data_IF_681793369452
#
_entry.id   IF_681793369452
#
_cell.length_a   1.000
_cell.length_b   1.000
_cell.length_c   1.000
_cell.angle_alpha   90.00
_cell.angle_beta   90.00
_cell.angle_gamma   90.00
#
_symmetry.space_group_name_H-M   'P 1'
#
loop_
_entity.id
_entity.type
_entity.pdbx_description
1 polymer ?
#
# COMPACT_ATOMS: atom_id res chain seq x y z
N UNK A 1 41.89 -56.09 43.96
CA UNK A 1 40.98 -56.42 42.67
C UNK A 1 39.75 -56.09 42.69
N UNK A 2 39.25 -54.51 42.18
CA UNK A 2 39.69 -53.21 41.86
C UNK A 2 39.66 -51.98 42.76
N UNK A 3 39.87 -51.01 42.59
CA UNK A 3 39.65 -49.84 43.14
C UNK A 3 38.50 -49.00 42.96
N UNK A 4 38.27 -47.74 42.73
CA UNK A 4 37.35 -46.85 42.41
C UNK A 4 36.19 -46.57 43.25
N UNK A 5 36.23 -45.42 44.55
CA UNK A 5 36.41 -44.03 44.52
C UNK A 5 34.62 -43.29 44.81
N UNK A 6 34.57 -43.28 46.14
CA UNK A 6 33.53 -42.16 46.48
C UNK A 6 34.11 -40.84 45.87
N UNK A 7 32.47 -40.49 45.40
CA UNK A 7 32.33 -39.05 45.22
C UNK A 7 30.86 -38.26 44.99
N UNK A 8 30.09 -38.83 46.52
CA UNK A 8 29.11 -37.49 46.85
C UNK A 8 28.36 -36.90 45.80
N UNK A 9 27.49 -37.77 45.77
CA UNK A 9 26.16 -37.24 44.96
C UNK A 9 24.81 -37.40 45.99
N UNK A 10 24.20 -36.09 46.24
CA UNK A 10 23.15 -36.41 47.58
C UNK A 10 22.58 -34.94 47.81
N UNK A 11 21.95 -34.02 47.06
CA UNK A 11 21.08 -33.02 47.52
C UNK A 11 20.99 -32.69 46.60
N UNK A 12 18.97 -32.66 46.51
CA UNK A 12 18.56 -32.25 45.26
C UNK A 12 18.20 -30.74 46.16
N UNK A 13 18.39 -29.48 44.85
CA UNK A 13 17.04 -28.85 44.58
C UNK A 13 17.23 -28.22 43.44
N UNK A 14 15.94 -27.62 42.47
CA UNK A 14 15.87 -27.69 41.58
C UNK A 14 15.59 -25.86 40.62
N UNK A 15 15.55 -25.52 39.86
CA UNK A 15 15.26 -24.19 39.26
C UNK A 15 17.09 -23.25 39.14
N UNK A 16 17.93 -23.93 38.50
CA UNK A 16 19.22 -23.55 37.86
C UNK A 16 18.13 -22.56 36.57
N UNK A 17 18.32 -20.82 36.70
CA UNK A 17 17.86 -20.27 35.59
C UNK A 17 19.26 -20.31 34.92
N UNK A 18 20.06 -21.09 33.94
CA UNK A 18 21.17 -21.15 33.41
C UNK A 18 20.57 -21.10 31.98
N UNK A 19 20.34 -19.14 31.96
CA UNK A 19 20.12 -18.83 30.71
C UNK A 19 21.77 -19.20 30.04
N UNK A 20 21.64 -20.31 28.75
CA UNK A 20 22.12 -20.54 27.64
C UNK A 20 21.33 -18.74 26.49
N UNK A 21 22.60 -18.23 27.35
CA UNK A 21 22.45 -16.87 26.55
C UNK A 21 22.61 -17.46 25.13
N UNK A 22 21.73 -17.03 24.24
CA UNK A 22 21.89 -17.00 22.46
C UNK A 22 23.03 -16.26 22.17
N UNK A 23 24.11 -16.77 21.78
CA UNK A 23 25.47 -16.14 21.96
C UNK A 23 24.91 -15.19 20.43
N UNK A 24 25.77 -13.85 21.16
CA UNK A 24 25.48 -12.71 19.81
C UNK A 24 25.71 -13.10 18.48
N UNK A 25 26.18 -14.01 18.29
CA UNK A 25 26.55 -14.58 16.81
C UNK A 25 25.23 -15.51 15.86
N UNK A 26 24.75 -16.41 16.65
CA UNK A 26 23.15 -16.74 16.56
C UNK A 26 21.94 -16.07 16.74
N UNK A 27 21.86 -15.12 17.05
CA UNK A 27 21.28 -13.73 16.94
C UNK A 27 21.01 -12.99 15.84
N UNK A 28 22.52 -12.89 14.99
CA UNK A 28 22.94 -12.16 13.73
C UNK A 28 23.12 -12.70 12.56
N UNK A 29 22.61 -14.63 12.71
CA UNK A 29 21.95 -14.84 11.58
C UNK A 29 20.65 -15.27 11.41
N UNK A 30 19.98 -14.21 11.64
CA UNK A 30 18.77 -14.02 11.43
C UNK A 30 18.76 -12.67 9.68
N UNK A 31 19.71 -12.78 9.14
CA UNK A 31 20.12 -12.04 8.29
C UNK A 31 19.01 -11.92 7.03
N UNK A 32 18.31 -11.17 7.29
CA UNK A 32 17.43 -10.29 6.59
C UNK A 32 17.48 -10.37 4.92
N UNK A 33 17.46 -11.19 4.25
CA UNK A 33 17.63 -11.00 2.71
C UNK A 33 17.61 -9.92 2.36
N UNK A 34 18.30 -10.02 0.90
CA UNK A 34 19.08 -8.63 0.50
C UNK A 34 17.95 -7.78 -0.41
N UNK A 35 18.18 -6.07 -0.02
CA UNK A 35 17.29 -5.05 -0.09
C UNK A 35 16.40 -5.19 -1.22
N UNK A 36 17.02 -6.28 -2.58
CA UNK A 36 16.65 -6.87 -4.16
C UNK A 36 15.69 -7.97 -3.75
N UNK A 37 16.05 -8.87 -3.16
CA UNK A 37 15.07 -10.17 -2.80
C UNK A 37 14.02 -9.90 -2.09
N UNK A 38 13.48 -8.90 -1.26
CA UNK A 38 12.47 -8.06 -0.47
C UNK A 38 11.57 -7.70 -1.45
N UNK A 39 12.22 -7.16 -2.39
CA UNK A 39 11.49 -5.96 -3.89
C UNK A 39 11.13 -7.22 -4.44
N UNK A 40 11.84 -7.99 -5.08
CA UNK A 40 11.29 -9.19 -5.64
C UNK A 40 10.42 -10.24 -4.66
N UNK A 41 10.81 -10.34 -3.91
CA UNK A 41 9.30 -11.10 -3.19
C UNK A 41 8.11 -10.76 -2.97
N UNK A 42 8.33 -9.61 -3.03
CA UNK A 42 6.84 -8.37 -2.79
C UNK A 42 5.99 -8.89 -3.73
N UNK A 43 6.29 -8.86 -4.93
CA UNK A 43 5.39 -9.65 -6.22
C UNK A 43 4.69 -10.98 -5.91
N UNK A 44 5.36 -11.63 -5.33
CA UNK A 44 5.27 -13.05 -4.93
C UNK A 44 3.68 -12.76 -4.32
N UNK A 45 2.53 -13.26 -4.68
CA UNK A 45 1.02 -13.64 -4.42
C UNK A 45 1.35 -14.67 -3.03
N UNK A 46 0.85 -14.15 -1.96
CA UNK A 46 0.92 -14.80 -0.77
C UNK A 46 0.08 -15.46 -0.81
N UNK A 47 -0.08 -16.81 -0.34
CA UNK A 47 -1.19 -18.14 -0.87
C UNK A 47 -1.70 -18.26 0.63
N UNK A 48 -1.39 -17.81 1.44
CA UNK A 48 -2.31 -17.33 3.03
C UNK A 48 -3.55 -16.18 2.49
N UNK A 49 -3.76 -15.76 1.50
CA UNK A 49 -4.66 -14.92 1.14
C UNK A 49 -6.04 -15.52 1.47
N UNK A 50 -6.64 -16.17 2.74
CA UNK A 50 -7.65 -16.47 2.64
C UNK A 50 -8.57 -15.48 2.42
N UNK A 51 -10.00 -15.34 1.20
CA UNK A 51 -10.72 -14.52 0.72
C UNK A 51 -11.99 -14.62 1.86
N UNK A 52 -12.26 -13.36 2.31
CA UNK A 52 -12.88 -13.23 3.41
C UNK A 52 -14.46 -13.69 3.39
N UNK A 53 -15.11 -14.26 4.58
CA UNK A 53 -16.37 -14.17 5.26
C UNK A 53 -17.30 -15.66 4.54
N UNK A 54 -17.46 -16.32 5.07
CA UNK A 54 -18.43 -17.64 4.95
C UNK A 54 -19.57 -17.75 6.19
N UNK A 55 -20.04 -16.66 6.74
CA UNK A 55 -20.62 -16.12 7.66
C UNK A 55 -22.16 -15.35 7.70
N UNK A 56 -22.09 -14.82 6.01
CA UNK A 56 -23.04 -13.52 5.63
C UNK A 56 -24.24 -13.93 4.42
N UNK A 57 -23.50 -15.13 3.81
CA UNK A 57 -24.92 -15.93 2.74
C UNK A 57 -25.51 -16.54 3.40
N UNK A 58 -25.31 -17.34 4.75
CA UNK A 58 -26.27 -18.37 5.25
C UNK A 58 -27.20 -17.82 5.89
N UNK A 59 -27.37 -16.39 6.06
CA UNK A 59 -29.02 -15.83 6.82
C UNK A 59 -29.88 -15.43 5.90
N UNK A 60 -29.49 -14.59 4.85
CA UNK A 60 -30.30 -14.46 3.38
C UNK A 60 -30.61 -15.19 2.78
N UNK A 61 -30.21 -16.34 2.84
CA UNK A 61 -31.45 -18.05 2.44
C UNK A 61 -32.14 -18.41 3.11
N UNK A 62 -32.62 -17.35 3.95
CA UNK A 62 -33.51 -18.06 5.18
C UNK A 62 -35.17 -17.14 4.11
N UNK A 63 -35.03 -16.03 3.66
CA UNK A 63 -36.58 -15.52 3.46
C UNK A 63 -36.74 -15.63 1.92
N UNK A 64 -37.59 -16.73 1.69
CA UNK A 64 -38.08 -16.87 0.56
C UNK A 64 -39.15 -16.09 0.45
N UNK A 65 -38.64 -15.36 -0.13
CA UNK A 65 -40.03 -14.13 -1.05
C UNK A 65 -39.49 -13.98 -2.76
N UNK A 66 -40.15 -14.48 -3.57
CA UNK A 66 -39.76 -14.39 -5.02
C UNK A 66 -40.58 -13.77 -5.31
N UNK A 67 -40.01 -12.52 -5.83
CA UNK A 67 -40.51 -11.32 -6.82
C UNK A 67 -39.87 -10.70 -7.70
N UNK A 68 -39.90 -10.40 -9.04
CA UNK A 68 -39.65 -9.80 -10.39
C UNK A 68 -38.94 -8.61 -10.09
N UNK A 69 -38.99 -8.27 -8.70
CA UNK A 69 -39.12 -6.81 -8.54
C UNK A 69 -37.19 -6.69 -8.42
N UNK A 70 -36.54 -5.12 -9.53
CA UNK A 70 -35.44 -5.06 -9.06
C UNK A 70 -35.56 -4.45 -7.84
N UNK A 71 -34.51 -4.61 -7.00
CA UNK A 71 -34.96 -4.65 -5.54
C UNK A 71 -33.27 -3.69 -5.34
N UNK A 72 -33.81 -1.86 -5.44
CA UNK A 72 -33.39 -1.17 -5.43
C UNK A 72 -31.91 -0.87 -4.08
N UNK A 73 -32.88 -1.76 -2.49
CA UNK A 73 -32.51 -1.56 -1.68
C UNK A 73 -31.12 -2.05 -1.80
N UNK A 74 -31.08 -3.47 -2.02
CA UNK A 74 -29.88 -4.45 -2.39
C UNK A 74 -28.81 -3.82 -3.14
N UNK A 75 -29.68 -3.33 -4.12
CA UNK A 75 -28.05 -2.97 -5.12
C UNK A 75 -27.64 -1.38 -4.21
N UNK A 76 -28.64 -0.88 -3.85
CA UNK A 76 -27.92 -0.06 -2.61
C UNK A 76 -26.68 0.08 -1.86
N UNK A 77 -27.28 -1.18 -0.55
CA UNK A 77 -26.44 -2.09 0.20
C UNK A 77 -25.21 -2.30 -0.66
N UNK A 78 -25.36 -2.88 -1.99
CA UNK A 78 -24.14 -3.55 -2.79
C UNK A 78 -23.33 -2.44 -3.08
N UNK A 79 -23.58 -1.44 -3.32
CA UNK A 79 -23.19 -0.11 -3.99
C UNK A 79 -22.48 0.20 -2.92
N UNK A 80 -23.11 0.47 -1.39
CA UNK A 80 -22.51 1.26 -0.16
C UNK A 80 -21.53 0.34 0.28
N UNK A 81 -21.77 -1.11 -0.13
CA UNK A 81 -20.56 -2.11 0.43
C UNK A 81 -19.63 -2.11 -1.21
N UNK A 82 -19.96 -1.46 -2.19
CA UNK A 82 -18.71 -2.13 -3.22
C UNK A 82 -17.81 -0.64 -2.90
N UNK A 83 -18.07 0.42 -2.17
CA UNK A 83 -17.20 1.01 -1.45
C UNK A 83 -16.21 0.72 -0.59
N UNK A 84 -17.01 -0.59 0.15
CA UNK A 84 -16.89 -1.06 1.94
C UNK A 84 -15.96 -3.05 1.53
N UNK A 85 -16.02 -2.83 0.12
CA UNK A 85 -16.11 -4.35 -0.16
C UNK A 85 -14.86 -4.93 -1.32
N UNK A 86 -14.09 -3.55 -1.97
CA UNK A 86 -12.77 -3.19 -2.53
C UNK A 86 -11.99 -3.50 -0.99
N UNK A 87 -11.29 -4.93 -1.52
CA UNK A 87 -9.82 -5.39 -0.61
C UNK A 87 -8.99 -4.46 -0.46
N UNK A 88 -9.10 -3.51 0.60
CA UNK A 88 -7.77 -2.50 0.58
C UNK A 88 -6.54 -3.06 0.97
N UNK A 89 -5.97 -4.09 -0.11
CA UNK A 89 -5.32 -5.29 -0.13
C UNK A 89 -3.63 -4.04 -1.09
N UNK A 90 -3.96 -3.46 -1.47
CA UNK A 90 -2.80 -2.80 -2.66
C UNK A 90 -1.32 -2.19 -1.58
N UNK A 91 -0.20 -3.10 -1.60
CA UNK A 91 0.78 -3.28 -1.15
C UNK A 91 0.84 -1.50 -1.80
N UNK A 92 2.36 -1.27 -0.80
CA UNK A 92 2.65 0.53 -0.94
C UNK A 92 3.44 0.78 -2.25
N UNK A 93 4.64 -1.03 -2.45
CA UNK A 93 4.46 -0.90 -4.02
C UNK A 93 3.99 -0.76 -5.01
N UNK A 94 2.51 -1.32 -5.35
CA UNK A 94 1.98 -1.29 -6.56
C UNK A 94 1.25 0.26 -6.46
N UNK A 95 0.94 0.80 -4.95
CA UNK A 95 0.74 2.76 -5.63
C UNK A 95 1.83 3.07 -6.31
N UNK A 96 3.16 3.04 -5.98
CA UNK A 96 4.23 3.67 -6.52
C UNK A 96 4.35 2.92 -7.67
N UNK A 97 4.05 1.43 -8.13
CA UNK A 97 4.08 1.76 -10.24
C UNK A 97 2.93 2.02 -10.38
N UNK A 98 1.52 2.27 -10.21
CA UNK A 98 0.57 3.13 -10.46
C UNK A 98 1.25 4.79 -10.31
N UNK A 99 1.65 5.48 -9.86
CA UNK A 99 2.40 6.39 -9.58
C UNK A 99 3.05 6.63 -10.64
N UNK A 100 4.43 5.84 -11.34
CA UNK A 100 5.39 6.19 -12.24
C UNK A 100 4.61 5.51 -13.61
N UNK A 101 3.94 4.53 -13.53
CA UNK A 101 3.04 4.27 -14.66
C UNK A 101 2.44 5.53 -14.74
N UNK A 102 1.22 6.31 -14.53
CA UNK A 102 0.78 7.28 -14.52
C UNK A 102 1.74 8.86 -15.12
N UNK A 103 2.49 8.82 -14.20
CA UNK A 103 3.28 10.18 -14.42
C UNK A 103 4.25 9.96 -15.64
N UNK A 104 4.81 9.05 -16.17
CA UNK A 104 5.83 8.73 -17.37
C UNK A 104 4.87 8.23 -18.40
N UNK A 105 4.43 9.63 -19.22
CA UNK A 105 3.00 9.10 -20.65
C UNK A 105 4.33 9.45 -21.98
N UNK A 106 3.92 9.05 -23.35
CA UNK A 106 4.10 9.27 -23.79
C UNK A 106 4.54 10.82 -24.69
N UNK A 107 3.50 11.70 -24.06
CA UNK A 107 3.45 12.98 -24.01
C UNK A 107 5.23 13.55 -23.46
N UNK A 108 5.81 12.63 -22.54
CA UNK A 108 7.30 13.41 -22.42
C UNK A 108 7.68 13.37 -23.59
N UNK A 109 8.51 12.32 -24.23
CA UNK A 109 8.75 12.16 -25.16
C UNK A 109 8.41 13.08 -26.51
N UNK A 110 7.18 13.27 -26.75
CA UNK A 110 6.66 13.90 -27.89
C UNK A 110 7.00 15.72 -27.25
N UNK A 111 6.98 16.09 -26.18
CA UNK A 111 6.90 17.56 -25.80
C UNK A 111 8.50 17.72 -25.87
N UNK A 112 9.46 16.86 -25.03
CA UNK A 112 10.98 16.93 -25.08
C UNK A 112 11.50 16.86 -26.53
N UNK A 113 11.50 15.88 -27.56
CA UNK A 113 11.56 16.24 -28.94
C UNK A 113 11.14 17.60 -29.63
N UNK A 114 10.31 17.98 -29.22
CA UNK A 114 9.94 19.16 -29.91
C UNK A 114 10.43 20.53 -29.15
N UNK A 115 10.54 20.61 -27.75
CA UNK A 115 11.28 21.58 -26.81
C UNK A 115 12.66 21.86 -27.68
N UNK A 116 13.45 20.53 -27.65
CA UNK A 116 14.80 20.14 -27.89
C UNK A 116 15.08 21.20 -29.20
N UNK A 117 14.25 20.51 -30.20
CA UNK A 117 14.87 20.81 -31.37
C UNK A 117 14.44 23.13 -31.69
N UNK A 118 13.72 23.08 -30.71
CA UNK A 118 13.42 24.88 -31.16
C UNK A 118 14.15 25.44 -30.12
N UNK A 119 14.43 24.83 -28.74
CA UNK A 119 14.96 25.72 -27.61
C UNK A 119 16.55 25.40 -27.06
N UNK A 120 16.82 24.05 -28.21
CA UNK A 120 18.40 23.53 -27.27
C UNK A 120 18.19 23.21 -25.97
N UNK A 121 19.64 22.28 -25.67
CA UNK A 121 19.62 21.30 -24.37
C UNK A 121 19.52 22.46 -23.00
N UNK A 122 19.82 22.98 -23.54
CA UNK A 122 19.86 24.07 -21.89
C UNK A 122 18.63 24.89 -21.36
N UNK A 123 18.10 25.81 -22.39
CA UNK A 123 16.55 26.24 -22.26
C UNK A 123 15.53 24.80 -21.58
N UNK A 124 15.80 23.27 -22.26
CA UNK A 124 15.19 22.25 -21.47
C UNK A 124 14.82 22.29 -20.34
N UNK A 125 16.70 21.70 -20.19
CA UNK A 125 17.02 21.59 -18.84
C UNK A 125 16.56 22.56 -17.11
N UNK A 126 16.74 24.21 -17.98
CA UNK A 126 15.51 24.67 -17.00
C UNK A 126 14.70 24.78 -16.60
N UNK A 127 13.86 24.69 -17.91
CA UNK A 127 12.44 24.62 -17.82
C UNK A 127 12.13 23.25 -17.16
N UNK A 128 12.74 22.32 -17.05
CA UNK A 128 12.21 21.01 -16.57
C UNK A 128 12.94 21.25 -15.02
N UNK A 129 13.82 21.99 -14.63
CA UNK A 129 13.80 22.56 -13.14
C UNK A 129 12.76 23.29 -12.76
N UNK A 130 12.37 24.64 -13.33
CA UNK A 130 11.39 25.57 -12.83
C UNK A 130 10.03 24.47 -12.74
N UNK A 131 9.91 23.99 -13.30
CA UNK A 131 8.77 23.44 -13.32
C UNK A 131 8.66 21.86 -12.44
N UNK A 132 9.41 21.49 -12.25
CA UNK A 132 9.64 20.54 -11.15
C UNK A 132 9.44 20.88 -9.44
N UNK A 133 10.14 22.33 -9.65
CA UNK A 133 10.15 22.83 -8.00
C UNK A 133 8.96 23.32 -8.07
N UNK A 134 8.13 23.59 -8.83
CA UNK A 134 6.72 24.08 -8.53
C UNK A 134 5.28 23.16 -8.15
N UNK A 135 5.93 21.85 -9.05
CA UNK A 135 5.11 20.01 -9.13
C UNK A 135 5.67 20.00 -7.80
N UNK A 136 6.83 20.21 -7.41
CA UNK A 136 7.46 19.43 -5.60
C UNK A 136 6.79 19.94 -4.48
N UNK A 137 6.20 21.88 -4.31
CA UNK A 137 5.67 22.42 -3.96
C UNK A 137 4.33 22.15 -3.84
N UNK A 138 3.76 21.71 -4.71
CA UNK A 138 2.54 21.55 -4.99
C UNK A 138 2.10 20.06 -4.39
N UNK A 139 2.80 19.03 -5.38
CA UNK A 139 2.72 17.32 -4.52
C UNK A 139 3.12 17.72 -3.16
N UNK A 140 3.82 18.31 -2.28
CA UNK A 140 3.90 18.75 -0.78
C UNK A 140 2.71 19.23 -0.45
N UNK A 141 2.41 19.76 -1.09
CA UNK A 141 0.99 20.69 -0.24
C UNK A 141 -0.33 19.67 -0.33
N UNK A 142 -0.64 18.91 -1.56
CA UNK A 142 -1.64 17.84 -1.72
C UNK A 142 -1.35 16.87 -0.93
N UNK A 143 0.47 16.28 -0.32
CA UNK A 143 0.28 14.96 0.55
C UNK A 143 -0.06 15.81 1.87
N UNK A 144 0.37 17.02 2.58
CA UNK A 144 -0.71 17.08 3.72
C UNK A 144 -2.20 16.72 3.61
N UNK A 145 -2.69 17.48 2.62
CA UNK A 145 -4.26 17.12 2.38
C UNK A 145 -4.98 16.10 2.48
N UNK A 146 -3.58 15.13 1.54
CA UNK A 146 -3.88 13.56 1.60
C UNK A 146 -3.83 12.73 3.05
N UNK A 147 -2.77 13.30 3.82
CA UNK A 147 -3.28 12.45 5.07
C UNK A 147 -4.43 12.91 6.06
N UNK A 148 -4.66 15.00 5.77
CA UNK A 148 -5.72 14.90 6.49
C UNK A 148 -7.24 14.78 6.21
N UNK A 149 -7.45 14.56 4.78
CA UNK A 149 -8.59 14.07 4.18
C UNK A 149 -8.33 12.85 3.56
N UNK A 150 -8.27 11.48 3.87
CA UNK A 150 -8.18 10.50 3.16
C UNK A 150 -9.77 9.74 2.34
N UNK A 151 -10.31 10.48 1.59
CA UNK A 151 -10.84 10.69 0.37
C UNK A 151 -10.35 9.49 -1.04
N UNK A 152 -11.20 9.14 -0.77
CA UNK A 152 -10.78 7.89 -2.07
C UNK A 152 -11.95 8.71 -3.73
N UNK A 153 -11.19 9.87 -4.09
CA UNK A 153 -11.57 11.04 -4.80
C UNK A 153 -10.16 11.42 -5.66
N UNK A 154 -11.04 12.33 -6.58
CA UNK A 154 -9.85 13.03 -7.84
C UNK A 154 -9.74 14.57 -7.05
N UNK A 155 -8.37 14.93 -7.92
CA UNK A 155 -7.85 16.32 -7.30
C UNK A 155 -9.39 17.05 -7.41
N UNK A 156 -9.98 17.23 -8.00
CA UNK A 156 -11.83 17.64 -8.90
C UNK A 156 -12.44 17.74 -7.16
N UNK A 157 -12.40 16.79 -6.21
CA UNK A 157 -13.11 16.50 -5.18
C UNK A 157 -12.54 17.46 -3.88
N UNK A 158 -11.39 17.67 -3.89
CA UNK A 158 -10.52 18.36 -3.38
C UNK A 158 -10.87 20.36 -3.47
N UNK A 159 -10.82 20.22 -4.93
CA UNK A 159 -10.99 21.62 -4.76
C UNK A 159 -12.50 22.20 -4.57
N UNK A 160 -13.76 21.11 -4.79
CA UNK A 160 -14.92 21.64 -4.83
C UNK A 160 -15.20 21.58 -3.10
N UNK A 161 -14.20 21.30 -2.23
CA UNK A 161 -14.20 21.29 -1.10
C UNK A 161 -13.69 22.70 -0.03
N UNK A 162 -12.63 23.02 -1.23
CA UNK A 162 -11.61 23.92 -0.62
C UNK A 162 -11.69 25.46 -1.42
N UNK A 163 -12.37 25.45 -2.78
CA UNK A 163 -12.36 26.34 -3.45
C UNK A 163 -13.60 26.80 -3.77
N UNK A 164 -14.87 26.32 -4.38
CA UNK A 164 -15.88 26.29 -4.30
C UNK A 164 -16.67 25.23 -5.49
N UNK A 165 -18.23 24.32 -5.34
CA UNK A 165 -18.43 23.78 -6.51
C UNK A 165 -17.92 24.18 -7.97
N UNK A 166 -18.28 25.81 -8.27
CA UNK A 166 -17.75 26.25 -9.93
C UNK A 166 -16.34 25.91 -9.93
N UNK A 167 -15.51 26.05 -9.11
CA UNK A 167 -14.12 25.27 -9.85
C UNK A 167 -13.99 23.93 -9.54
N UNK A 168 -14.70 22.95 -9.34
CA UNK A 168 -14.30 21.32 -9.26
C UNK A 168 -15.43 20.91 -10.27
N UNK A 169 -16.01 21.85 -10.94
CA UNK A 169 -16.43 21.61 -12.38
C UNK A 169 -15.48 22.24 -13.48
N UNK A 170 -15.08 23.41 -13.59
CA UNK A 170 -14.45 23.97 -14.31
C UNK A 170 -12.79 23.19 -14.01
N UNK A 171 -12.73 21.96 -13.45
CA UNK A 171 -11.23 21.08 -13.35
C UNK A 171 -12.06 20.02 -14.17
N UNK A 172 -12.79 19.45 -13.84
CA UNK A 172 -13.66 18.52 -13.94
C UNK A 172 -14.21 18.24 -15.82
N UNK A 173 -14.15 19.48 -16.57
CA UNK A 173 -14.55 19.93 -18.35
C UNK A 173 -13.63 19.27 -18.66
N UNK A 174 -14.07 18.09 -19.46
CA UNK A 174 -13.31 17.44 -20.37
C UNK A 174 -13.77 16.62 -21.20
#
# INVERSE_FOLDING_TARGET
>A
MDHHRWSRDGRASPAGYLMMQPTVEEAAEAAHPPRMERFFQGFRRDPQSEFYSRDGADTVVRSNVVGPYYDLRSATLENAQASGGLMRRLKGRHLQMIAIGGSVGAGLFVASGKALSVGGPASLLLAFSVVGIMLFCTCQALGELAVVFPIAGSFSSWSTRFLDPSWGFAMGWK
#
